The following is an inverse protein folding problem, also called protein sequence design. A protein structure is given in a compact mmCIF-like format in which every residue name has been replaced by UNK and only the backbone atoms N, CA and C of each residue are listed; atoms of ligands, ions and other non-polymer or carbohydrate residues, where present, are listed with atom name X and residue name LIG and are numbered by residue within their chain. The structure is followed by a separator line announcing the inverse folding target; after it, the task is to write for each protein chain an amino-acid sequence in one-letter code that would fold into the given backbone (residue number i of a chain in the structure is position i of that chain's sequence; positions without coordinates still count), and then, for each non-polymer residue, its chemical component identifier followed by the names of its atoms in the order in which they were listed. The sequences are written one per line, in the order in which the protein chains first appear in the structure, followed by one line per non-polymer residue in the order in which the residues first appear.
data_IF_128259037224
#
_entry.id   IF_128259037224
#
_cell.length_a   1.000
_cell.length_b   1.000
_cell.length_c   1.000
_cell.angle_alpha   90.00
_cell.angle_beta   90.00
_cell.angle_gamma   90.00
#
_symmetry.space_group_name_H-M   'P 1'
#
loop_
_entity.id
_entity.type
_entity.pdbx_description
1 polymer ?
#
# COMPACT_ATOMS: atom_id res chain seq x y z
N UNK A 1 -28.52 1.49 69.90
CA UNK A 1 -27.81 1.91 68.83
C UNK A 1 -26.19 1.14 68.26
N UNK A 2 -26.13 0.30 67.79
CA UNK A 2 -24.88 -0.37 67.61
C UNK A 2 -24.79 -0.39 66.02
N UNK A 3 -23.22 0.33 65.61
CA UNK A 3 -23.45 1.03 64.72
C UNK A 3 -22.40 -0.43 63.75
N UNK A 4 -22.68 -1.27 62.74
CA UNK A 4 -22.29 -2.23 62.36
C UNK A 4 -20.82 -1.80 61.05
N UNK A 5 -19.80 -1.77 61.41
CA UNK A 5 -19.00 -1.22 60.56
C UNK A 5 -18.15 -2.99 58.99
N UNK A 6 -18.65 -2.25 58.40
CA UNK A 6 -18.40 -3.15 56.77
C UNK A 6 -17.16 -2.88 56.15
N UNK A 7 -16.22 -3.64 56.43
CA UNK A 7 -14.92 -3.29 55.88
C UNK A 7 -14.74 -3.94 54.67
N UNK A 8 -15.09 -3.11 53.69
CA UNK A 8 -14.62 -3.39 51.98
C UNK A 8 -13.96 -3.46 51.83
N UNK A 9 -13.10 -5.16 51.26
CA UNK A 9 -11.57 -5.62 50.89
C UNK A 9 -11.72 -4.98 49.62
N UNK A 10 -11.20 -4.05 48.94
CA UNK A 10 -11.13 -3.55 47.29
C UNK A 10 -9.62 -4.78 47.07
N UNK A 11 -10.10 -5.96 46.34
CA UNK A 11 -8.86 -6.27 45.63
C UNK A 11 -8.09 -5.69 44.62
N UNK A 12 -7.30 -4.59 43.87
CA UNK A 12 -6.80 -4.63 42.97
C UNK A 12 -5.67 -5.95 42.63
N UNK A 13 -6.60 -5.89 41.40
CA UNK A 13 -5.87 -7.03 40.18
C UNK A 13 -4.94 -6.60 39.72
N UNK A 14 -3.55 -7.15 39.75
CA UNK A 14 -2.14 -6.73 39.36
C UNK A 14 -2.27 -7.72 38.05
N UNK A 15 -2.59 -7.05 36.80
CA UNK A 15 -2.07 -7.60 35.48
C UNK A 15 0.00 -7.59 35.17
N UNK A 16 0.56 -8.39 36.16
CA UNK A 16 1.32 -8.78 35.39
C UNK A 16 1.73 -9.03 33.97
N UNK A 17 2.25 -8.09 33.37
CA UNK A 17 2.19 -8.44 31.60
C UNK A 17 3.53 -9.38 31.62
N UNK A 18 3.40 -10.74 31.66
CA UNK A 18 4.54 -12.03 31.69
C UNK A 18 4.64 -11.68 29.93
N UNK A 19 5.82 -10.15 29.73
CA UNK A 19 6.21 -10.44 28.46
C UNK A 19 6.77 -11.73 27.96
N UNK A 20 7.07 -12.76 27.20
CA UNK A 20 7.77 -13.78 26.79
C UNK A 20 9.26 -13.00 26.21
N UNK A 21 10.26 -12.88 26.78
CA UNK A 21 11.38 -12.17 26.15
C UNK A 21 12.07 -13.55 26.05
N UNK A 22 12.18 -13.19 24.70
CA UNK A 22 12.99 -13.81 23.70
C UNK A 22 14.43 -14.33 24.18
N UNK A 23 14.89 -15.54 24.26
CA UNK A 23 15.77 -16.43 25.61
C UNK A 23 17.20 -15.35 24.90
N UNK A 24 17.46 -14.17 24.57
CA UNK A 24 18.81 -13.84 24.27
C UNK A 24 18.52 -12.34 24.57
N UNK A 25 17.52 -11.51 25.16
CA UNK A 25 17.57 -10.23 25.74
C UNK A 25 17.52 -9.85 27.04
N UNK A 26 18.31 -8.82 27.36
CA UNK A 26 18.32 -7.88 28.79
C UNK A 26 17.21 -7.39 29.13
N UNK A 27 17.29 -7.08 30.54
CA UNK A 27 16.16 -5.70 30.75
C UNK A 27 16.22 -4.76 29.99
N UNK A 28 15.14 -3.76 29.42
CA UNK A 28 15.37 -2.74 28.85
C UNK A 28 15.85 -1.50 29.58
N UNK A 29 16.60 -0.67 28.82
CA UNK A 29 17.34 0.32 29.75
C UNK A 29 16.94 1.67 28.65
N UNK A 30 16.05 2.07 28.55
CA UNK A 30 15.38 3.26 27.40
C UNK A 30 16.71 4.15 27.59
N UNK A 31 17.33 4.18 28.31
CA UNK A 31 18.46 5.34 29.08
C UNK A 31 19.55 5.07 28.08
N UNK A 32 20.00 4.19 27.15
CA UNK A 32 21.33 3.55 26.64
C UNK A 32 20.59 3.37 25.08
N UNK A 33 19.49 4.18 25.18
CA UNK A 33 19.13 4.43 23.37
C UNK A 33 19.82 5.48 22.75
N UNK A 34 20.04 4.61 21.53
CA UNK A 34 20.80 5.64 20.51
C UNK A 34 19.66 6.63 20.13
N UNK A 35 20.18 7.97 20.28
CA UNK A 35 19.07 8.65 19.65
C UNK A 35 18.80 8.81 18.29
N UNK A 36 17.26 9.32 17.47
CA UNK A 36 17.16 9.15 15.76
C UNK A 36 17.79 10.17 15.28
N UNK A 37 17.82 10.11 14.07
CA UNK A 37 18.26 11.06 13.24
C UNK A 37 17.39 12.52 13.35
N UNK A 38 17.84 13.79 13.44
CA UNK A 38 17.43 14.83 13.75
C UNK A 38 16.49 15.08 12.24
N UNK A 39 16.64 14.94 11.78
CA UNK A 39 15.98 14.54 9.57
C UNK A 39 14.80 13.80 10.07
N UNK A 40 14.73 12.77 11.38
CA UNK A 40 13.34 11.54 11.12
C UNK A 40 13.90 10.42 9.96
N UNK A 41 13.05 9.35 10.69
CA UNK A 41 13.19 8.65 10.12
C UNK A 41 12.64 8.11 8.22
N UNK A 42 13.23 8.30 6.98
CA UNK A 42 12.66 8.17 5.69
C UNK A 42 11.24 7.08 5.48
N UNK A 43 11.39 5.95 6.77
CA UNK A 43 10.95 4.78 6.32
C UNK A 43 10.15 4.48 7.60
N UNK A 44 9.81 5.43 8.55
CA UNK A 44 9.62 5.35 9.61
C UNK A 44 10.22 4.65 10.39
N UNK A 45 9.93 4.77 12.14
CA UNK A 45 10.07 4.05 12.97
C UNK A 45 10.15 2.82 13.56
N UNK A 46 10.86 2.19 14.21
CA UNK A 46 10.21 0.20 14.51
C UNK A 46 10.99 0.42 15.78
N UNK A 47 10.61 -0.54 16.53
CA UNK A 47 11.77 -1.21 17.81
C UNK A 47 12.60 -2.33 17.63
N UNK A 48 13.65 -2.38 18.15
CA UNK A 48 15.06 -2.86 17.99
C UNK A 48 14.50 -4.80 18.57
N UNK A 49 15.16 -5.36 17.78
CA UNK A 49 14.82 -6.61 17.75
C UNK A 49 14.68 -7.63 19.19
N UNK A 50 14.93 -6.80 20.13
CA UNK A 50 14.43 -6.87 21.73
C UNK A 50 13.09 -5.89 21.67
N UNK A 51 12.85 -5.06 21.22
CA UNK A 51 11.72 -4.33 21.84
C UNK A 51 11.58 -3.35 22.49
N UNK A 52 12.96 -2.76 23.23
CA UNK A 52 13.36 -1.60 23.66
C UNK A 52 13.59 -0.25 22.82
N UNK A 53 14.19 -0.03 22.13
CA UNK A 53 15.19 0.75 21.21
C UNK A 53 14.33 1.48 20.32
N UNK A 54 13.65 2.42 19.83
CA UNK A 54 13.27 2.68 18.49
C UNK A 54 14.58 3.19 17.90
N UNK A 55 14.16 2.51 16.53
CA UNK A 55 15.41 2.45 15.70
C UNK A 55 14.57 2.85 14.22
N UNK A 56 15.38 3.68 13.39
CA UNK A 56 14.51 3.45 11.79
C UNK A 56 15.02 2.05 11.19
N UNK A 57 13.65 2.02 10.71
CA UNK A 57 13.65 0.60 10.03
C UNK A 57 14.19 0.59 8.70
N UNK A 58 14.53 -0.63 8.23
CA UNK A 58 15.08 -0.62 6.42
C UNK A 58 14.78 0.00 5.68
N UNK A 59 14.97 0.53 5.01
CA UNK A 59 13.54 1.15 3.39
C UNK A 59 14.08 0.12 2.65
N UNK A 60 13.13 0.46 1.33
CA UNK A 60 13.42 -0.23 0.13
C UNK A 60 14.68 -0.66 -1.10
N UNK A 61 15.28 -1.62 -0.82
CA UNK A 61 16.38 -2.08 -1.41
C UNK A 61 17.77 -1.61 -0.13
N UNK A 62 17.33 -1.53 0.89
CA UNK A 62 18.23 -1.41 2.12
C UNK A 62 18.92 -3.06 2.55
N UNK A 63 19.67 -3.28 3.38
CA UNK A 63 20.14 -4.57 3.84
C UNK A 63 18.75 -4.90 5.24
N UNK A 64 18.93 -6.22 5.38
CA UNK A 64 18.28 -6.08 6.54
C UNK A 64 18.69 -7.93 6.49
N UNK A 65 17.83 -8.25 7.67
CA UNK A 65 18.29 -9.36 8.35
C UNK A 65 19.52 -9.77 9.69
N UNK A 66 20.15 -10.59 9.61
CA UNK A 66 21.42 -10.22 10.56
C UNK A 66 20.55 -11.67 11.69
N UNK A 67 22.04 -11.82 13.34
CA UNK A 67 21.68 -12.22 14.26
C UNK A 67 21.95 -11.06 15.21
N UNK A 68 21.57 -11.36 16.31
CA UNK A 68 21.67 -10.30 17.30
C UNK A 68 21.16 -9.20 17.40
N UNK A 69 21.71 -8.09 18.22
CA UNK A 69 21.29 -6.73 17.90
C UNK A 69 21.74 -6.00 16.73
N UNK A 70 22.34 -6.45 16.14
CA UNK A 70 22.56 -5.81 14.67
C UNK A 70 21.50 -6.19 13.67
N UNK A 71 20.90 -7.40 14.12
CA UNK A 71 19.73 -7.15 13.25
C UNK A 71 19.01 -6.24 12.79
N UNK A 72 18.53 -5.96 11.54
CA UNK A 72 18.08 -4.99 10.87
C UNK A 72 16.83 -5.33 10.19
N UNK A 73 15.76 -5.40 10.76
CA UNK A 73 13.78 -5.29 9.71
C UNK A 73 13.45 -4.09 9.17
N UNK A 74 12.97 -4.81 7.96
CA UNK A 74 12.44 -3.75 7.14
C UNK A 74 11.43 -3.06 7.55
N UNK A 75 10.87 -2.02 7.01
CA UNK A 75 10.01 -0.81 7.29
C UNK A 75 8.41 -1.28 7.47
N UNK A 76 7.25 -1.22 8.28
CA UNK A 76 5.84 -1.42 7.56
C UNK A 76 5.47 -1.84 6.64
N UNK A 77 5.10 -3.59 6.19
CA UNK A 77 4.93 -3.97 4.70
C UNK A 77 5.85 -3.53 3.78
N UNK A 78 7.00 -3.93 4.02
CA UNK A 78 8.34 -4.94 3.34
C UNK A 78 8.67 -6.05 3.63
N UNK A 79 9.02 -6.81 3.47
CA UNK A 79 9.53 -8.46 3.23
C UNK A 79 11.38 -8.15 3.34
N UNK A 80 12.29 -8.86 3.74
CA UNK A 80 13.08 -8.95 3.88
C UNK A 80 13.79 -10.44 2.96
N UNK A 81 14.05 -10.60 1.51
CA UNK A 81 13.86 -10.99 0.89
C UNK A 81 15.58 -11.40 0.80
N UNK A 82 16.02 -13.22 0.73
CA UNK A 82 17.72 -13.32 0.50
C UNK A 82 18.06 -14.01 -1.21
N UNK A 83 18.99 -14.09 -1.55
CA UNK A 83 19.21 -14.25 -2.83
C UNK A 83 19.36 -15.76 -2.30
N UNK A 84 18.59 -16.82 -3.27
CA UNK A 84 18.30 -17.77 -3.50
C UNK A 84 19.35 -18.67 -3.51
N UNK A 85 20.58 -18.28 -4.24
CA UNK A 85 21.62 -19.26 -4.16
C UNK A 85 22.40 -19.37 -2.85
N UNK A 86 22.36 -17.98 -2.37
CA UNK A 86 23.12 -17.52 -0.91
C UNK A 86 22.23 -17.80 0.36
N UNK A 87 21.86 -19.18 0.59
CA UNK A 87 20.70 -19.80 1.50
C UNK A 87 21.76 -19.92 3.07
N UNK A 88 22.53 -19.68 3.38
CA UNK A 88 23.69 -19.51 4.07
C UNK A 88 23.65 -17.40 4.79
N UNK A 89 23.36 -16.91 3.64
CA UNK A 89 23.42 -15.51 3.96
C UNK A 89 22.27 -15.51 4.92
N UNK A 90 22.89 -14.24 6.16
CA UNK A 90 22.32 -14.17 7.25
C UNK A 90 21.73 -12.71 6.82
N UNK A 91 21.96 -11.93 5.76
CA UNK A 91 21.40 -11.04 5.51
C UNK A 91 20.47 -10.89 4.20
N UNK A 92 19.99 -9.77 3.91
CA UNK A 92 19.02 -10.09 2.73
C UNK A 92 18.72 -8.50 2.11
N UNK A 93 17.87 -7.66 1.43
CA UNK A 93 17.19 -6.81 0.81
C UNK A 93 15.80 -6.59 0.78
N UNK A 94 15.44 -5.36 1.61
CA UNK A 94 13.94 -4.95 1.73
C UNK A 94 13.28 -5.04 0.07
N UNK A 95 12.43 -5.45 0.37
CA UNK A 95 11.43 -5.62 -1.06
C UNK A 95 9.93 -5.24 -0.39
N UNK A 96 9.27 -4.30 -1.44
CA UNK A 96 8.24 -4.42 -1.15
C UNK A 96 7.12 -5.65 -0.69
N UNK A 97 6.36 -5.73 0.41
CA UNK A 97 5.17 -6.73 0.42
C UNK A 97 3.77 -6.64 -0.85
N UNK A 98 3.66 -5.34 -1.54
CA UNK A 98 3.05 -5.01 -2.33
C UNK A 98 3.61 -4.92 -3.77
N UNK A 99 3.41 -5.90 -4.79
CA UNK A 99 3.40 -6.14 -6.08
C UNK A 99 2.88 -5.55 -7.14
N UNK A 100 1.84 -4.56 -6.35
CA UNK A 100 0.29 -4.11 -7.58
C UNK A 100 0.42 -2.71 -7.14
N UNK A 101 -0.41 -1.90 -8.09
CA UNK A 101 -0.86 -0.48 -8.13
C UNK A 101 -1.53 -0.07 -7.07
N UNK A 102 -1.80 1.27 -6.24
CA UNK A 102 -2.77 1.37 -5.73
C UNK A 102 -3.00 3.06 -6.00
N UNK A 103 -4.30 3.44 -6.04
CA UNK A 103 -4.69 4.59 -5.92
C UNK A 103 -4.56 5.19 -4.62
N UNK A 104 -3.95 6.33 -4.92
CA UNK A 104 -4.29 7.40 -3.37
C UNK A 104 -5.04 8.28 -3.34
N UNK A 105 -5.51 8.66 -2.05
CA UNK A 105 -6.16 9.43 -1.95
C UNK A 105 -6.09 11.41 -2.75
N UNK A 106 -5.01 11.12 -3.14
CA UNK A 106 -4.68 12.20 -3.58
C UNK A 106 -4.73 12.55 -5.64
N UNK A 107 -5.42 11.34 -5.58
CA UNK A 107 -5.85 11.37 -7.27
C UNK A 107 -4.58 10.36 -7.84
N UNK A 108 -3.40 9.99 -7.30
CA UNK A 108 -2.37 9.36 -7.86
C UNK A 108 -2.05 8.11 -7.98
N UNK A 109 -1.93 7.83 -8.77
CA UNK A 109 -1.45 5.90 -9.00
C UNK A 109 0.23 5.95 -8.65
N UNK A 110 -0.09 5.05 -7.90
CA UNK A 110 1.34 5.02 -7.11
C UNK A 110 1.91 3.27 -7.64
N UNK A 111 2.95 2.94 -7.92
CA UNK A 111 3.23 1.53 -8.60
C UNK A 111 2.85 0.12 -7.20
N UNK A 112 3.19 0.68 -6.40
CA UNK A 112 3.12 -0.11 -5.20
C UNK A 112 2.99 0.37 -3.94
N UNK A 113 2.48 -0.26 -2.86
CA UNK A 113 1.80 0.42 -1.78
C UNK A 113 3.04 1.23 -1.27
N UNK A 114 4.11 0.43 -1.04
CA UNK A 114 5.59 1.19 -1.01
C UNK A 114 5.87 2.28 -1.17
N UNK A 115 5.37 2.48 -2.52
CA UNK A 115 5.73 4.38 -3.20
C UNK A 115 4.70 5.18 -2.48
N UNK A 116 3.06 4.76 -1.83
CA UNK A 116 2.72 5.85 -1.79
C UNK A 116 3.10 5.86 0.10
N UNK A 117 3.09 4.68 0.63
CA UNK A 117 3.53 5.38 2.03
C UNK A 117 4.74 6.40 2.19
N UNK A 118 5.62 5.62 0.87
CA UNK A 118 6.62 6.61 0.99
C UNK A 118 6.26 7.96 0.90
N UNK A 119 5.45 8.30 -0.01
CA UNK A 119 4.68 9.75 -0.54
C UNK A 119 4.33 10.54 0.26
N UNK A 120 3.60 9.82 1.18
CA UNK A 120 2.92 10.03 2.54
C UNK A 120 4.02 10.30 3.48
N UNK A 121 4.76 10.06 4.14
CA UNK A 121 5.64 10.06 5.03
C UNK A 121 6.23 11.55 4.48
N UNK A 122 6.33 11.64 3.12
CA UNK A 122 7.05 12.92 2.63
C UNK A 122 6.12 14.32 2.75
N UNK A 123 4.76 13.89 2.30
CA UNK A 123 3.70 14.64 2.72
C UNK A 123 3.59 15.13 4.26
N UNK A 124 3.54 14.28 5.13
CA UNK A 124 3.33 14.38 6.27
C UNK A 124 4.57 15.56 7.14
N UNK A 125 5.80 15.01 6.48
CA UNK A 125 7.26 15.82 7.16
C UNK A 125 7.17 17.11 6.14
N UNK A 126 6.25 17.59 5.51
CA UNK A 126 5.85 18.42 4.55
C UNK A 126 4.90 19.26 5.32
N UNK A 127 4.26 18.90 5.99
CA UNK A 127 2.71 19.58 6.62
C UNK A 127 1.28 19.64 5.98
N UNK A 128 1.55 18.52 4.87
CA UNK A 128 0.64 18.59 3.57
C UNK A 128 -0.32 17.41 4.13
N UNK A 129 -1.35 17.59 3.58
CA UNK A 129 -2.22 16.48 3.79
C UNK A 129 -1.57 14.92 3.82
N UNK A 130 -2.05 13.95 4.42
CA UNK A 130 -1.88 12.51 4.70
C UNK A 130 -2.48 11.53 3.45
N UNK A 131 -1.49 11.06 2.91
CA UNK A 131 -1.74 10.08 1.58
C UNK A 131 -2.31 8.72 1.73
N UNK A 132 -3.32 8.64 1.90
CA UNK A 132 -3.56 7.26 2.20
C UNK A 132 -4.03 6.46 0.64
N UNK A 133 -4.49 4.94 1.28
CA UNK A 133 -5.01 4.31 -0.26
C UNK A 133 -6.79 4.24 -0.27
N UNK A 134 -6.81 5.29 -1.84
CA UNK A 134 -8.56 4.91 -2.00
C UNK A 134 -8.58 3.62 -2.51
N UNK A 135 -8.45 3.40 -3.29
CA UNK A 135 -8.50 2.23 -4.15
C UNK A 135 -7.09 0.86 -4.28
N UNK A 136 -7.56 -0.17 -4.60
CA UNK A 136 -6.43 -0.74 -5.42
C UNK A 136 -6.56 -0.51 -6.33
N UNK A 137 -5.10 -1.00 -7.37
CA UNK A 137 -4.95 -0.75 -8.78
C UNK A 137 -4.82 0.89 -8.84
N UNK A 138 -5.33 1.60 -10.39
CA UNK A 138 -4.62 2.57 -10.80
C UNK A 138 -5.92 3.27 -10.51
N UNK A 139 -5.91 4.68 -10.45
CA UNK A 139 -7.09 5.59 -10.09
C UNK A 139 -8.19 5.60 -11.44
N UNK A 140 -9.48 5.74 -11.33
CA UNK A 140 -10.10 6.12 -11.99
C UNK A 140 -10.03 7.43 -13.28
N UNK A 141 -10.08 6.43 -14.41
CA UNK A 141 -9.75 7.28 -15.31
C UNK A 141 -11.11 7.42 -16.48
N UNK A 142 -11.12 8.46 -16.93
CA UNK A 142 -12.44 8.48 -17.89
C UNK A 142 -12.28 7.63 -19.32
N UNK A 143 -12.92 6.86 -19.99
CA UNK A 143 -12.42 6.11 -21.14
C UNK A 143 -12.30 6.94 -22.10
N UNK A 144 -11.28 6.43 -22.71
CA UNK A 144 -10.62 7.47 -24.11
C UNK A 144 -10.65 5.97 -25.42
N UNK A 145 -11.19 6.53 -26.25
CA UNK A 145 -11.41 5.95 -28.26
C UNK A 145 -9.84 6.13 -28.07
N UNK A 146 -8.78 5.15 -28.22
CA UNK A 146 -7.31 4.83 -28.55
C UNK A 146 -7.40 4.65 -30.00
N UNK A 147 -8.07 3.47 -30.53
CA UNK A 147 -8.71 3.23 -32.06
C UNK A 147 -10.37 3.30 -32.29
N UNK A 148 -10.29 4.34 -33.26
CA UNK A 148 -11.87 5.22 -33.48
C UNK A 148 -12.32 3.76 -34.95
N UNK A 149 -13.90 3.36 -34.84
CA UNK A 149 -14.13 2.74 -35.79
C UNK A 149 -14.24 3.35 -36.68
N UNK A 150 -14.11 2.47 -38.30
CA UNK A 150 -13.85 2.49 -39.37
C UNK A 150 -15.45 2.57 -40.10
N UNK A 151 -15.39 3.61 -40.86
CA UNK A 151 -16.32 3.54 -41.89
C UNK A 151 -16.59 2.29 -42.72
N UNK A 152 -17.82 1.77 -43.30
CA UNK A 152 -18.10 0.52 -43.99
C UNK A 152 -18.89 0.90 -44.16
N UNK A 153 -19.01 0.41 -45.80
CA UNK A 153 -19.97 0.68 -46.89
C UNK A 153 -20.52 -0.89 -47.26
N UNK A 154 -22.33 -1.29 -46.77
CA UNK A 154 -22.48 -2.82 -46.81
C UNK A 154 -23.97 -2.68 -47.45
N UNK A 155 -24.59 -3.27 -48.44
CA UNK A 155 -25.60 -3.90 -48.50
C UNK A 155 -27.06 -3.82 -47.34
N UNK A 156 -28.01 -3.34 -47.05
CA UNK A 156 -29.43 -3.61 -46.42
C UNK A 156 -29.71 -5.01 -46.35
N UNK A 157 -29.35 -5.42 -44.81
CA UNK A 157 -29.59 -7.17 -44.27
C UNK A 157 -28.37 -7.68 -44.38
N UNK A 158 -27.52 -7.30 -44.63
CA UNK A 158 -25.70 -7.47 -44.31
C UNK A 158 -25.68 -7.60 -43.01
N UNK A 159 -24.56 -8.81 -42.61
CA UNK A 159 -23.95 -8.57 -41.35
C UNK A 159 -22.31 -7.55 -41.51
N UNK A 160 -22.24 -6.73 -40.66
CA UNK A 160 -21.39 -5.77 -40.48
C UNK A 160 -20.53 -5.84 -38.96
N UNK A 161 -19.04 -5.75 -38.60
CA UNK A 161 -18.01 -5.68 -38.01
C UNK A 161 -17.65 -4.97 -37.57
N UNK A 162 -17.91 -4.34 -36.41
CA UNK A 162 -17.08 -2.93 -36.21
C UNK A 162 -16.06 -3.04 -34.65
N UNK A 163 -15.58 -2.83 -35.01
CA UNK A 163 -14.29 -2.59 -33.98
C UNK A 163 -14.23 -0.90 -33.35
N UNK A 164 -13.51 -1.04 -32.22
CA UNK A 164 -13.30 0.43 -31.62
C UNK A 164 -12.25 -0.19 -30.67
N UNK A 165 -11.27 0.72 -30.24
CA UNK A 165 -10.61 -0.14 -28.74
C UNK A 165 -10.54 1.47 -28.12
N UNK A 166 -10.91 1.35 -26.73
CA UNK A 166 -11.07 2.44 -25.72
C UNK A 166 -10.35 1.80 -24.51
N UNK A 167 -9.64 2.77 -23.76
CA UNK A 167 -8.75 2.61 -22.29
C UNK A 167 -9.32 3.41 -21.38
N UNK A 168 -9.70 3.01 -20.09
CA UNK A 168 -10.33 3.67 -19.22
C UNK A 168 -10.35 2.77 -17.85
N UNK A 169 -10.12 3.40 -17.05
CA UNK A 169 -10.45 2.63 -14.99
C UNK A 169 -11.57 3.09 -15.03
N UNK A 170 -12.85 1.67 -14.75
CA UNK A 170 -12.47 0.59 -14.85
C UNK A 170 -12.41 0.38 -16.71
N UNK A 171 -12.26 -0.63 -17.19
CA UNK A 171 -12.54 -0.95 -18.06
C UNK A 171 -13.34 -0.60 -19.02
N UNK A 172 -13.97 0.39 -20.48
CA UNK A 172 -14.99 1.00 -20.84
C UNK A 172 -15.90 -0.39 -20.99
N UNK A 173 -17.04 -0.21 -21.55
CA UNK A 173 -18.37 -1.34 -22.43
C UNK A 173 -18.03 0.00 -23.29
N UNK A 174 -18.11 -0.82 -24.82
CA UNK A 174 -18.39 -0.16 -25.57
C UNK A 174 -19.65 -0.37 -26.12
N UNK A 175 -20.73 0.54 -26.44
CA UNK A 175 -21.87 0.78 -27.17
C UNK A 175 -22.18 1.26 -28.44
N UNK A 176 -22.44 0.46 -29.21
CA UNK A 176 -23.03 1.04 -31.09
C UNK A 176 -24.30 1.96 -31.40
N UNK A 177 -24.37 2.49 -31.34
CA UNK A 177 -25.80 2.89 -32.28
C UNK A 177 -25.76 3.16 -33.73
N UNK A 178 -26.75 2.62 -34.29
CA UNK A 178 -27.07 2.87 -35.28
C UNK A 178 -27.72 4.19 -35.70
N UNK A 179 -27.10 4.96 -36.56
CA UNK A 179 -27.43 6.78 -36.91
C UNK A 179 -27.28 6.45 -38.56
N UNK A 180 -29.00 6.86 -38.48
CA UNK A 180 -29.58 7.58 -40.41
C UNK A 180 -29.43 8.43 -40.54
N UNK A 181 -29.61 8.86 -42.27
CA UNK A 181 -29.86 10.30 -42.36
C UNK A 181 -30.43 9.46 -44.10
N UNK A 182 -31.47 10.48 -44.81
CA UNK A 182 -32.01 9.88 -46.31
C UNK A 182 -30.77 8.88 -46.98
N UNK A 183 -29.72 9.21 -46.95
CA UNK A 183 -28.75 8.67 -47.85
C UNK A 183 -27.64 7.56 -47.35
N UNK A 184 -28.41 6.73 -46.38
CA UNK A 184 -27.37 5.99 -45.25
C UNK A 184 -27.73 5.63 -44.09
N UNK A 185 -26.73 4.71 -43.40
CA UNK A 185 -27.20 4.28 -42.10
C UNK A 185 -25.63 4.00 -41.26
N UNK A 186 -24.99 4.43 -40.36
CA UNK A 186 -23.34 4.83 -40.00
C UNK A 186 -23.76 4.23 -38.85
N UNK A 187 -22.75 3.45 -38.41
CA UNK A 187 -22.66 2.79 -37.03
C UNK A 187 -21.55 3.77 -36.01
N UNK A 188 -22.34 4.28 -35.06
CA UNK A 188 -21.12 5.22 -34.16
C UNK A 188 -20.95 4.52 -32.94
N UNK A 189 -19.44 4.32 -32.41
CA UNK A 189 -19.56 4.32 -30.99
C UNK A 189 -19.70 5.73 -30.15
N UNK A 190 -20.54 5.67 -29.29
CA UNK A 190 -21.40 7.18 -28.46
C UNK A 190 -20.72 6.77 -27.46
N UNK A 191 -20.43 5.75 -26.66
CA UNK A 191 -20.38 5.76 -25.59
C UNK A 191 -19.54 4.60 -25.04
N UNK A 192 -18.10 5.05 -24.23
CA UNK A 192 -17.05 4.33 -23.52
C UNK A 192 -17.09 4.93 -22.15
N UNK A 193 -17.89 4.11 -21.13
CA UNK A 193 -17.97 4.32 -20.11
C UNK A 193 -17.90 3.79 -18.94
N UNK A 194 -18.00 4.02 -17.83
CA UNK A 194 -17.91 2.54 -16.56
C UNK A 194 -18.91 1.99 -16.59
#
# INVERSE_FOLDING_TARGET
MLALVVFVASLTVTTAATGRAARSCGTCEPSSCVPLPTDGCAFGTMLDPCGCCEICAAGLGESCGGRGLSARRCAPGMECVKDADEQKSKFGICVCKSNYEVCGSDGVTYKTGCDLKAANQKAINQEKPEITVQNKGKCAQVPVIVTPPKDIWNVTGSQVFLSCEAIGVPTPVLTWKKVGNQSGYRAAAIWAGP
#
